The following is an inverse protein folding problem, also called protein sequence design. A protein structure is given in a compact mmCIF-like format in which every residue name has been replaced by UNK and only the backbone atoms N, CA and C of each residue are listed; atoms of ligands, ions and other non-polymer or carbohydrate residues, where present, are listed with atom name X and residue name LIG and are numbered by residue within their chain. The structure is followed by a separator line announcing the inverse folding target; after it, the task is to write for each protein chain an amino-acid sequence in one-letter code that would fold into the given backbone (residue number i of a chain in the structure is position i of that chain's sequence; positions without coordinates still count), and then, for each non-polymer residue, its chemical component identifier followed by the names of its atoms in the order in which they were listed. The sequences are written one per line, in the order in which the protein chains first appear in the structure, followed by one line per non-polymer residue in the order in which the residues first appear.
data_IF_380836269133
#
_entry.id   IF_380836269133
#
_cell.length_a   1.000
_cell.length_b   1.000
_cell.length_c   1.000
_cell.angle_alpha   90.00
_cell.angle_beta   90.00
_cell.angle_gamma   90.00
#
_symmetry.space_group_name_H-M   'P 1'
#
loop_
_entity.id
_entity.type
_entity.pdbx_description
1 polymer ?
#
# COMPACT_ATOMS: atom_id res chain seq x y z
N UNK A 1 5.59 -7.91 9.81
CA UNK A 1 4.87 -8.36 8.57
C UNK A 1 4.25 -9.63 9.12
N UNK A 2 2.66 -9.74 8.85
CA UNK A 2 1.65 -10.90 8.67
C UNK A 2 2.22 -12.19 8.48
N UNK A 3 3.00 -12.12 7.24
CA UNK A 3 3.56 -12.94 6.08
C UNK A 3 4.75 -13.20 6.67
N UNK A 4 5.72 -12.73 7.34
CA UNK A 4 7.57 -12.95 7.47
C UNK A 4 7.99 -11.93 6.99
N UNK A 5 8.67 -12.43 6.36
CA UNK A 5 9.92 -11.52 5.90
C UNK A 5 9.79 -11.27 4.28
N UNK A 6 9.49 -10.38 3.98
CA UNK A 6 9.65 -10.70 2.12
C UNK A 6 10.11 -9.93 1.11
N UNK A 7 10.87 -10.55 0.16
CA UNK A 7 11.72 -10.09 -0.24
C UNK A 7 11.02 -8.61 -1.57
N UNK A 8 11.32 -7.37 -1.34
CA UNK A 8 10.77 -6.42 -1.79
C UNK A 8 10.68 -6.24 -3.58
N UNK A 9 12.08 -6.66 -3.65
CA UNK A 9 12.45 -7.41 -5.29
C UNK A 9 11.65 -8.24 -5.89
N UNK A 10 11.42 -8.92 -5.46
CA UNK A 10 10.19 -10.39 -5.86
C UNK A 10 9.02 -9.82 -5.72
N UNK A 11 8.76 -8.74 -5.13
CA UNK A 11 7.05 -7.89 -4.91
C UNK A 11 7.10 -7.14 -6.44
N UNK A 12 8.27 -6.39 -6.49
CA UNK A 12 7.77 -5.82 -7.91
C UNK A 12 7.75 -6.45 -8.86
N UNK A 13 8.85 -7.87 -9.12
CA UNK A 13 8.58 -8.46 -10.31
C UNK A 13 7.28 -8.60 -10.66
N UNK A 14 6.83 -9.21 -9.28
CA UNK A 14 5.54 -10.17 -9.07
C UNK A 14 4.78 -9.15 -9.92
N UNK A 15 4.47 -7.55 -9.72
CA UNK A 15 3.54 -7.31 -10.12
C UNK A 15 3.84 -6.59 -11.30
N UNK A 16 4.96 -6.65 -11.78
CA UNK A 16 5.18 -6.52 -13.50
C UNK A 16 4.90 -7.50 -14.02
N UNK A 17 5.18 -8.90 -13.64
CA UNK A 17 5.05 -10.08 -14.38
C UNK A 17 3.26 -10.44 -14.38
N UNK A 18 2.63 -9.61 -13.58
CA UNK A 18 0.75 -9.55 -13.28
C UNK A 18 0.83 -8.72 -14.58
N UNK A 19 1.29 -7.95 -14.68
CA UNK A 19 1.05 -6.45 -16.01
C UNK A 19 1.06 -7.56 -17.02
N UNK A 20 2.25 -7.72 -17.91
CA UNK A 20 2.69 -8.75 -18.46
C UNK A 20 1.55 -9.88 -19.00
N UNK A 21 0.91 -9.95 -17.93
CA UNK A 21 -0.37 -11.08 -18.00
C UNK A 21 -1.44 -10.65 -18.56
N UNK A 22 -1.61 -9.50 -18.37
CA UNK A 22 -3.32 -8.92 -18.88
C UNK A 22 -3.46 -7.80 -17.16
N UNK A 23 -2.96 -8.37 -16.12
CA UNK A 23 -3.60 -7.58 -14.77
C UNK A 23 -3.54 -6.08 -14.85
N UNK A 24 -4.45 -5.89 -14.85
CA UNK A 24 -4.40 -4.30 -14.29
C UNK A 24 -5.24 -3.69 -13.17
N UNK A 25 -5.79 -4.33 -12.51
CA UNK A 25 -6.32 -4.17 -11.23
C UNK A 25 -5.29 -4.68 -9.82
N UNK A 26 -4.97 -4.01 -9.22
CA UNK A 26 -4.47 -3.55 -8.15
C UNK A 26 -5.32 -3.29 -6.84
N UNK A 27 -4.78 -4.88 -6.10
CA UNK A 27 -5.77 -4.37 -4.24
C UNK A 27 -4.75 -4.21 -3.38
N UNK A 28 -4.71 -2.92 -2.52
CA UNK A 28 -3.50 -3.01 -1.77
C UNK A 28 -4.32 -2.56 -0.24
N UNK A 29 -3.60 -2.12 0.74
CA UNK A 29 -4.09 -1.30 1.75
C UNK A 29 -2.93 -0.90 2.61
N UNK A 30 -3.05 0.31 3.66
CA UNK A 30 -2.27 0.67 4.25
C UNK A 30 -1.55 0.00 5.61
N UNK A 31 -2.70 -0.85 5.83
CA UNK A 31 -2.57 -2.01 6.68
C UNK A 31 -1.14 -3.48 5.99
N UNK A 32 -1.67 -3.40 4.60
CA UNK A 32 -0.96 -4.72 4.22
C UNK A 32 0.66 -4.35 4.42
N UNK A 33 1.49 -5.21 5.04
CA UNK A 33 2.66 -4.70 5.61
C UNK A 33 3.11 -3.32 6.02
N UNK A 34 2.45 -3.03 7.19
CA UNK A 34 2.21 -1.37 7.92
C UNK A 34 3.07 0.08 7.11
N UNK A 35 2.30 0.72 6.07
CA UNK A 35 3.16 2.02 5.32
C UNK A 35 3.47 1.47 4.26
N UNK A 36 4.03 -0.29 4.18
CA UNK A 36 5.16 -0.51 3.53
C UNK A 36 4.53 -0.91 1.91
N UNK A 37 3.57 -1.67 2.23
CA UNK A 37 3.53 -2.29 0.80
C UNK A 37 2.37 -1.24 -0.14
N UNK A 38 2.23 -0.09 0.13
CA UNK A 38 1.29 0.73 -0.93
C UNK A 38 3.33 1.80 -1.59
N UNK A 39 4.07 2.04 -0.78
CA UNK A 39 5.22 2.08 -0.89
C UNK A 39 6.21 1.06 -2.09
N UNK A 40 5.66 0.02 -2.25
CA UNK A 40 6.37 -1.25 -3.18
C UNK A 40 5.37 -1.30 -3.97
N UNK A 41 4.05 -0.84 -4.01
CA UNK A 41 3.37 -0.68 -5.79
C UNK A 41 3.68 0.72 -5.99
N UNK A 42 3.62 1.38 -5.31
CA UNK A 42 4.05 2.68 -6.16
C UNK A 42 5.53 2.39 -6.66
N UNK A 43 6.42 1.68 -6.21
CA UNK A 43 7.59 1.54 -7.19
C UNK A 43 7.55 0.40 -8.40
N UNK A 44 6.77 -0.17 -7.97
CA UNK A 44 6.19 -1.13 -9.11
C UNK A 44 5.62 -0.84 -10.51
N UNK A 45 5.02 0.49 -10.13
CA UNK A 45 3.68 1.07 -11.25
C UNK A 45 5.03 1.69 -11.62
N UNK A 46 5.83 2.69 -11.50
CA UNK A 46 6.50 3.79 -11.87
C UNK A 46 6.62 3.48 -13.44
N UNK A 47 6.65 4.43 -14.11
CA UNK A 47 6.68 4.45 -15.78
C UNK A 47 5.07 4.41 -16.46
N UNK A 48 4.48 3.27 -15.68
CA UNK A 48 3.34 2.63 -16.67
C UNK A 48 2.59 2.62 -16.11
N UNK A 49 1.86 4.22 -14.44
CA UNK A 49 0.93 4.43 -13.76
C UNK A 49 -0.34 4.00 -14.61
N UNK A 50 -0.59 5.07 -15.79
CA UNK A 50 -2.10 5.11 -16.07
C UNK A 50 -2.20 3.80 -16.76
N UNK A 51 -1.44 3.06 -16.87
CA UNK A 51 -2.04 1.44 -17.67
C UNK A 51 -2.28 0.56 -16.22
N UNK A 52 -2.35 1.01 -14.53
CA UNK A 52 -3.36 0.24 -13.69
C UNK A 52 -3.98 1.17 -13.19
N UNK A 53 -5.39 0.28 -12.82
CA UNK A 53 -6.09 0.92 -11.64
C UNK A 53 -5.92 0.11 -10.37
N UNK A 54 -5.35 1.09 -9.20
CA UNK A 54 -5.13 0.82 -7.90
C UNK A 54 -6.34 1.07 -6.40
N UNK A 55 -6.79 0.19 -6.58
CA UNK A 55 -7.45 0.22 -5.04
C UNK A 55 -7.02 0.21 -3.63
N UNK A 56 -7.14 1.32 -2.93
CA UNK A 56 -6.34 0.91 -1.33
C UNK A 56 -7.83 1.04 -0.37
N UNK A 57 -7.16 0.65 0.99
CA UNK A 57 -8.16 1.29 1.86
C UNK A 57 -7.12 1.94 2.85
N UNK A 58 -8.39 2.31 3.79
CA UNK A 58 -7.47 2.64 4.71
C UNK A 58 -8.74 2.67 6.32
N UNK A 59 -8.44 2.91 7.60
CA UNK A 59 -9.46 2.44 8.49
C UNK A 59 -8.71 2.90 9.87
N UNK A 60 -7.39 2.25 10.30
CA UNK A 60 -6.69 2.52 11.29
C UNK A 60 -5.77 3.63 11.54
N UNK A 61 -5.80 4.09 12.95
CA UNK A 61 -5.06 5.33 12.75
C UNK A 61 -3.56 4.44 12.40
N UNK A 62 -2.70 5.33 11.60
CA UNK A 62 -1.28 5.10 11.41
C UNK A 62 -0.49 6.58 11.84
N UNK A 63 -0.91 7.22 12.51
CA UNK A 63 0.17 7.96 13.09
C UNK A 63 1.69 8.07 13.89
N UNK A 64 1.39 6.65 14.79
CA UNK A 64 2.33 6.45 15.31
C UNK A 64 2.69 4.78 14.66
N UNK A 65 2.36 4.70 13.75
CA UNK A 65 2.51 3.18 13.50
C UNK A 65 4.05 3.43 12.78
N UNK A 66 4.48 2.16 13.47
CA UNK A 66 5.99 2.11 12.70
C UNK A 66 6.30 1.30 11.56
N UNK A 67 6.62 1.73 10.57
CA UNK A 67 6.74 0.85 8.94
C UNK A 67 7.15 -0.19 9.38
N UNK A 68 6.11 -1.60 8.99
CA UNK A 68 6.11 -2.89 8.46
C UNK A 68 6.09 -3.89 10.30
N UNK A 69 6.12 -2.53 11.27
CA UNK A 69 4.99 -3.29 12.75
C UNK A 69 4.03 -3.22 12.54
N UNK A 70 3.12 -4.29 12.45
CA UNK A 70 1.73 -4.09 13.07
C UNK A 70 1.45 -4.02 14.59
N UNK A 71 2.00 -4.17 15.28
CA UNK A 71 1.83 -4.02 17.11
C UNK A 71 1.67 -2.54 17.73
N UNK A 72 2.25 -2.06 16.50
CA UNK A 72 2.20 -0.21 16.48
C UNK A 72 0.67 0.54 15.64
N UNK A 73 0.06 -0.11 15.12
CA UNK A 73 -0.65 0.25 14.84
C UNK A 73 -2.30 0.36 15.83
N UNK A 74 -2.49 1.56 15.41
CA UNK A 74 -3.84 2.45 16.33
C UNK A 74 -5.06 1.76 15.71
N UNK A 75 -6.18 2.31 16.49
CA UNK A 75 -7.21 1.74 16.90
C UNK A 75 -8.27 2.11 15.37
N UNK A 76 -9.48 1.83 15.14
CA UNK A 76 -9.60 1.95 14.17
C UNK A 76 -10.62 3.50 14.28
N UNK A 77 -10.79 4.18 12.79
CA UNK A 77 -11.14 5.68 12.74
C UNK A 77 -11.86 5.74 11.56
N UNK A 78 -13.64 6.32 11.93
CA UNK A 78 -13.94 6.42 10.09
C UNK A 78 -14.33 8.27 9.99
N UNK A 79 -13.70 8.90 11.44
CA UNK A 79 -14.09 10.28 10.70
C UNK A 79 -13.51 11.23 9.57
N UNK A 80 -13.96 11.62 9.44
CA UNK A 80 -14.22 12.72 7.85
C UNK A 80 -12.43 13.19 7.92
N UNK A 81 -12.27 13.81 9.01
CA UNK A 81 -10.44 14.27 8.88
C UNK A 81 -9.49 12.72 9.08
N UNK A 82 -10.00 11.88 9.34
CA UNK A 82 -9.12 10.68 9.67
C UNK A 82 -9.32 9.86 7.74
N UNK A 83 -10.22 10.06 6.80
CA UNK A 83 -10.48 9.78 5.90
C UNK A 83 -9.57 10.56 4.87
N UNK A 84 -9.69 11.86 5.24
CA UNK A 84 -8.58 12.43 4.39
C UNK A 84 -7.03 12.73 4.68
N UNK A 85 -6.69 12.48 5.88
CA UNK A 85 -5.17 12.24 6.19
C UNK A 85 -4.75 10.81 5.26
N UNK A 86 -5.73 10.04 6.10
CA UNK A 86 -5.28 8.46 5.27
C UNK A 86 -5.29 8.79 3.58
N UNK A 87 -6.43 9.19 3.21
CA UNK A 87 -5.80 9.28 1.62
C UNK A 87 -4.65 10.41 0.98
N UNK A 88 -4.20 11.00 1.78
CA UNK A 88 -3.38 12.00 1.65
C UNK A 88 -1.85 11.32 1.55
N UNK A 89 -1.57 10.44 2.63
CA UNK A 89 -0.64 9.34 2.75
C UNK A 89 -0.78 8.52 2.30
N UNK A 90 -1.59 7.93 1.31
CA UNK A 90 -1.74 7.06 0.48
C UNK A 90 -1.20 7.28 -0.90
N UNK A 91 -1.66 8.44 -1.15
CA UNK A 91 -0.98 9.26 -2.67
C UNK A 91 0.42 9.35 -2.51
N UNK A 92 0.77 9.81 -1.50
CA UNK A 92 2.27 10.06 -1.34
C UNK A 92 3.18 9.06 -1.47
N UNK A 93 2.46 7.82 -0.91
CA UNK A 93 3.08 6.27 -1.05
C UNK A 93 3.55 5.72 -2.54
N UNK A 94 2.07 6.21 -2.82
CA UNK A 94 1.95 5.27 -3.91
C UNK A 94 2.90 6.37 -5.69
N UNK A 95 3.47 7.38 -4.90
CA UNK A 95 3.83 7.98 -6.07
C UNK A 95 2.85 8.79 -7.26
#
# INVERSE_FOLDING_TARGET
AFYGTADEKEGIETIRRARELGVNFLDTAQMYGPLTNESLVGRAVKGHRDEYVIATKFNLRMDDAVPGDPSTVGPQDGSAEHVRTSIEGSLQRLG
#
